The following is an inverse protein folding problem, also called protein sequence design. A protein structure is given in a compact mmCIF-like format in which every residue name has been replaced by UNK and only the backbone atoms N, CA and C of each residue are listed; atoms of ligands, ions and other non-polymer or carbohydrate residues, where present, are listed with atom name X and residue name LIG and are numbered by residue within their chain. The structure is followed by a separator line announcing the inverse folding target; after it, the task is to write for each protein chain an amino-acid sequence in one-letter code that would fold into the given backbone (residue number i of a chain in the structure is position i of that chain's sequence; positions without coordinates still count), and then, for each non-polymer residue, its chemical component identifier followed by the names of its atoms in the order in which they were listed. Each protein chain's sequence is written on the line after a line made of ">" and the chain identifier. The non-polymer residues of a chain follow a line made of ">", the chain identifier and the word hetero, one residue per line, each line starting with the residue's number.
data_IF_055866432662
#
_entry.id   IF_055866432662
#
_cell.length_a   1.000
_cell.length_b   1.000
_cell.length_c   1.000
_cell.angle_alpha   90.00
_cell.angle_beta   90.00
_cell.angle_gamma   90.00
#
_symmetry.space_group_name_H-M   'P 1'
#
loop_
_entity.id
_entity.type
_entity.pdbx_description
1 polymer ?
#
# COMPACT_ATOMS: atom_id res chain seq x y z
N UNK A 1 14.81 -8.63 -1.87
CA UNK A 1 13.88 -7.53 -0.93
C UNK A 1 12.54 -7.16 -1.98
N UNK A 2 11.61 -7.56 -0.82
CA UNK A 2 10.39 -7.11 -1.38
C UNK A 2 10.31 -5.33 -0.59
N UNK A 3 10.22 -4.27 -1.59
CA UNK A 3 10.11 -2.91 -1.75
C UNK A 3 8.23 -2.49 -1.69
N UNK A 4 7.42 -2.27 -0.89
CA UNK A 4 5.80 -1.80 -0.77
C UNK A 4 6.58 -0.36 -0.64
N UNK A 5 5.48 0.59 -1.94
CA UNK A 5 5.36 1.68 -2.24
C UNK A 5 3.96 2.54 -1.83
N UNK A 6 3.86 3.15 -0.54
CA UNK A 6 2.54 3.79 -0.64
C UNK A 6 2.81 5.19 -0.72
N UNK A 7 2.11 5.51 -2.01
CA UNK A 7 1.66 6.80 -2.22
C UNK A 7 0.58 7.33 -2.07
N UNK A 8 0.37 8.26 -1.03
CA UNK A 8 -0.97 8.88 -0.75
C UNK A 8 -1.24 10.52 -1.40
N UNK A 9 -2.19 10.97 -1.80
CA UNK A 9 -2.68 12.15 -2.03
C UNK A 9 -4.25 12.58 -2.15
N UNK A 10 -4.41 13.93 -2.48
CA UNK A 10 -5.93 13.89 -1.91
C UNK A 10 -7.09 12.84 -2.29
N UNK A 11 -6.60 12.50 -3.83
CA UNK A 11 -7.66 11.40 -4.63
C UNK A 11 -7.42 10.04 -4.93
N UNK A 12 -6.23 10.14 -3.84
CA UNK A 12 -5.58 8.20 -4.90
C UNK A 12 -4.66 7.45 -3.52
N UNK A 13 -5.05 6.19 -3.61
CA UNK A 13 -3.94 5.36 -2.58
C UNK A 13 -3.43 4.71 -3.54
N UNK A 14 -2.11 4.40 -3.52
CA UNK A 14 -1.21 3.78 -4.90
C UNK A 14 -0.46 2.76 -3.59
N UNK A 15 -0.89 1.44 -3.70
CA UNK A 15 -0.10 0.77 -3.38
C UNK A 15 1.31 -0.22 -4.24
N UNK A 16 2.49 0.21 -4.34
CA UNK A 16 3.14 -0.52 -5.10
C UNK A 16 3.76 -1.52 -4.30
N UNK A 17 4.07 -2.67 -5.04
CA UNK A 17 4.95 -3.44 -4.46
C UNK A 17 5.71 -4.37 -5.43
N UNK A 18 7.13 -4.13 -5.23
CA UNK A 18 7.98 -5.00 -6.15
C UNK A 18 9.04 -5.65 -5.42
N UNK A 19 9.77 -6.38 -6.54
CA UNK A 19 10.93 -6.99 -5.79
C UNK A 19 10.44 -8.72 -5.18
N UNK A 20 11.19 -9.28 -4.97
CA UNK A 20 11.07 -10.90 -4.37
C UNK A 20 11.83 -10.55 -2.48
N UNK A 21 10.94 -11.57 -2.00
CA UNK A 21 11.44 -11.67 -0.46
C UNK A 21 12.25 -12.92 -0.15
N UNK A 22 12.70 -13.44 0.83
CA UNK A 22 13.84 -14.81 1.02
C UNK A 22 12.04 -16.09 1.40
N UNK A 23 12.86 -16.96 0.08
CA UNK A 23 11.84 -17.88 0.30
C UNK A 23 11.24 -18.85 1.47
N UNK A 24 12.40 -18.97 2.51
CA UNK A 24 12.43 -19.21 3.41
C UNK A 24 11.24 -18.68 4.70
N UNK A 25 11.05 -17.18 4.30
CA UNK A 25 10.27 -16.66 5.19
C UNK A 25 9.13 -16.44 4.21
N UNK A 26 8.44 -16.72 3.33
CA UNK A 26 7.47 -16.99 2.53
C UNK A 26 7.05 -15.31 2.21
N UNK A 27 7.75 -14.43 2.24
CA UNK A 27 7.63 -13.02 2.29
C UNK A 27 6.51 -12.80 1.40
N UNK A 28 6.93 -13.12 -0.03
CA UNK A 28 5.92 -12.91 -1.30
C UNK A 28 4.92 -13.41 -0.80
N UNK A 29 4.44 -14.68 -0.42
CA UNK A 29 3.51 -15.14 -0.36
C UNK A 29 2.43 -14.51 0.71
N UNK A 30 2.96 -13.56 1.47
CA UNK A 30 2.39 -12.99 2.58
C UNK A 30 1.78 -12.04 2.04
N UNK A 31 2.89 -10.66 1.26
CA UNK A 31 2.43 -10.15 1.19
C UNK A 31 1.35 -10.06 -0.58
N UNK A 32 1.72 -11.06 -1.65
CA UNK A 32 0.43 -11.52 -2.23
C UNK A 32 -1.14 -11.63 -1.72
N UNK A 33 -0.67 -12.72 -0.56
CA UNK A 33 -2.35 -12.49 0.09
C UNK A 33 -2.87 -11.34 0.47
N UNK A 34 -2.25 -10.28 1.36
CA UNK A 34 -2.54 -9.16 1.66
C UNK A 34 -3.20 -7.88 0.52
N UNK A 35 -2.58 -8.21 -0.67
CA UNK A 35 -2.81 -7.22 -2.05
C UNK A 35 -4.28 -8.00 -2.56
N UNK A 36 -3.85 -9.05 -2.69
CA UNK A 36 -5.28 -10.19 -3.16
C UNK A 36 -6.75 -10.01 -2.29
N UNK A 37 -6.36 -10.06 -0.58
CA UNK A 37 -7.15 -9.27 -0.03
C UNK A 37 -7.92 -7.85 -0.23
N UNK A 38 -6.99 -7.04 -0.71
CA UNK A 38 -6.82 -5.54 -0.51
C UNK A 38 -8.11 -5.76 -2.08
N UNK A 39 -7.57 -6.30 -2.98
CA UNK A 39 -8.27 -6.84 -4.17
C UNK A 39 -9.89 -6.65 -4.08
N UNK A 40 -9.95 -8.32 -3.58
CA UNK A 40 -11.67 -8.80 -3.33
C UNK A 40 -12.27 -7.30 -2.36
N UNK A 41 -11.78 -7.69 -1.33
CA UNK A 41 -12.57 -6.29 -0.30
C UNK A 41 -12.78 -4.64 -1.02
N UNK A 42 -12.04 -4.62 -2.46
CA UNK A 42 -12.23 -2.92 -2.96
C UNK A 42 -12.39 -2.96 -3.97
N UNK A 43 -12.44 -4.01 -4.95
CA UNK A 43 -12.10 -3.98 -6.20
C UNK A 43 -13.35 -2.58 -6.59
N UNK A 44 -14.25 -2.73 -6.22
CA UNK A 44 -15.25 -1.10 -6.77
C UNK A 44 -14.70 -0.10 -6.87
N UNK A 45 -13.42 0.38 -5.72
CA UNK A 45 -12.78 1.33 -5.27
C UNK A 45 -11.89 1.82 -6.44
N UNK A 46 -10.77 0.09 -6.17
CA UNK A 46 -9.96 0.65 -7.29
C UNK A 46 -10.14 1.23 -8.87
N UNK A 47 -8.90 1.93 -8.78
CA UNK A 47 -8.84 2.49 -10.24
C UNK A 47 -8.11 1.45 -11.40
N UNK A 48 -7.26 0.95 -10.38
CA UNK A 48 -6.49 0.15 -11.44
C UNK A 48 -5.55 -1.25 -10.36
N UNK A 49 -5.48 -1.82 -11.15
CA UNK A 49 -4.99 -3.52 -10.43
C UNK A 49 -4.48 -4.01 -11.51
N UNK A 50 -2.99 -4.19 -11.22
CA UNK A 50 -1.87 -5.02 -11.92
C UNK A 50 -1.39 -6.12 -11.18
N UNK A 51 -1.18 -6.94 -11.76
CA UNK A 51 -0.24 -8.34 -10.90
C UNK A 51 0.63 -9.23 -11.57
N UNK A 52 2.10 -9.34 -11.63
CA UNK A 52 2.73 -9.69 -12.08
C UNK A 52 3.81 -10.37 -11.83
N UNK A 53 4.79 -11.30 -12.23
CA UNK A 53 5.53 -11.89 -11.60
C UNK A 53 6.68 -10.77 -10.48
N UNK A 54 6.52 -10.40 -9.60
CA UNK A 54 7.61 -9.30 -8.83
C UNK A 54 6.98 -8.27 -8.59
N UNK A 55 5.71 -8.08 -9.32
CA UNK A 55 5.20 -6.57 -9.21
C UNK A 55 3.67 -6.70 -8.98
N UNK A 56 3.54 -5.91 -8.13
CA UNK A 56 1.66 -5.77 -7.65
C UNK A 56 1.60 -4.16 -7.61
N UNK A 57 0.32 -3.42 -8.45
CA UNK A 57 -0.02 -2.07 -8.56
C UNK A 57 -1.38 -2.09 -7.82
N UNK A 58 -1.74 -1.49 -7.24
CA UNK A 58 -2.95 -1.17 -6.72
C UNK A 58 -3.41 0.69 -6.39
N UNK A 59 -4.26 0.98 -7.18
CA UNK A 59 -4.85 2.51 -7.23
C UNK A 59 -5.89 2.69 -6.73
N UNK A 60 -6.59 2.91 -5.04
CA UNK A 60 -7.69 3.25 -5.04
C UNK A 60 -7.55 4.16 -5.16
N UNK A 61 -9.70 4.76 -5.65
CA UNK A 61 -10.28 5.75 -5.56
C UNK A 61 -10.51 6.33 -4.32
N UNK A 62 -9.80 7.84 -3.90
CA UNK A 62 -10.53 8.01 -2.41
C UNK A 62 -11.48 8.52 -2.14
N UNK A 63 -12.58 9.22 -3.06
CA UNK A 63 -14.07 9.76 -3.19
C UNK A 63 -14.57 8.46 -2.69
N UNK A 64 -14.01 7.35 -3.57
CA UNK A 64 -15.18 6.22 -3.91
C UNK A 64 -14.76 4.90 -2.48
N UNK A 65 -13.88 5.61 -1.98
CA UNK A 65 -13.31 4.60 -0.65
C UNK A 65 -14.24 5.28 0.17
N UNK A 66 -15.09 6.56 0.65
CA UNK A 66 -15.38 7.01 1.15
C UNK A 66 -15.32 6.17 2.80
N UNK A 67 -16.57 5.45 3.50
CA UNK A 67 -15.79 4.78 4.76
C UNK A 67 -14.94 3.68 4.83
N UNK A 68 -14.90 2.97 3.34
CA UNK A 68 -14.09 1.58 3.46
C UNK A 68 -12.35 2.26 3.26
N UNK A 69 -12.34 3.87 2.98
CA UNK A 69 -11.08 4.25 3.62
C UNK A 69 -10.22 3.43 4.94
N UNK A 70 -11.19 3.73 6.04
CA UNK A 70 -10.99 3.12 7.30
C UNK A 70 -10.05 1.79 7.12
N UNK A 71 -11.41 0.85 6.73
CA UNK A 71 -11.14 -0.36 6.69
C UNK A 71 -9.62 -0.33 5.57
N UNK A 72 -9.21 -0.23 4.60
CA UNK A 72 -7.89 -0.39 4.31
C UNK A 72 -6.93 0.54 4.37
N UNK A 73 -7.03 1.49 5.70
CA UNK A 73 -5.60 1.88 6.44
C UNK A 73 -5.27 0.44 7.72
N UNK A 74 -6.29 -0.28 7.43
CA UNK A 74 -6.47 -1.16 8.64
C UNK A 74 -5.14 -2.69 8.28
N UNK A 75 -5.77 -2.49 6.49
CA UNK A 75 -5.49 -3.36 5.55
C UNK A 75 -3.47 -3.09 5.67
N UNK A 76 -3.02 -1.69 5.33
CA UNK A 76 -2.19 -1.40 5.15
C UNK A 76 -0.88 -1.60 6.73
N UNK A 77 -1.83 -1.67 7.68
CA UNK A 77 -1.10 -2.09 9.11
C UNK A 77 -0.51 -3.94 8.73
N UNK A 78 -1.27 -4.60 8.41
CA UNK A 78 -0.43 -5.73 8.09
C UNK A 78 0.95 -5.69 7.53
N UNK A 79 1.07 -4.80 5.97
CA UNK A 79 2.23 -4.73 5.89
C UNK A 79 3.34 -3.94 6.70
N UNK A 80 2.97 -3.08 7.05
CA UNK A 80 3.69 -2.76 8.54
C UNK A 80 4.09 -3.65 9.35
N UNK A 81 3.07 -4.22 9.84
CA UNK A 81 3.47 -5.84 10.88
C UNK A 81 4.58 -6.92 9.56
N UNK A 82 4.38 -7.16 8.61
CA UNK A 82 4.96 -8.23 7.84
C UNK A 82 6.18 -7.64 7.85
N UNK A 83 6.83 -6.07 7.91
CA UNK A 83 8.50 -5.50 7.66
C UNK A 83 8.67 -5.72 9.15
N UNK A 84 8.21 -5.32 10.34
CA UNK A 84 8.71 -5.97 11.42
C UNK A 84 8.80 -7.24 11.50
N UNK A 85 7.66 -7.96 11.39
CA UNK A 85 8.55 -9.80 11.45
C UNK A 85 9.43 -10.20 10.35
N UNK A 86 9.38 -9.80 9.16
CA UNK A 86 10.82 -9.70 8.40
C UNK A 86 11.44 -8.71 7.90
N UNK A 87 12.07 -8.29 8.44
CA UNK A 87 12.78 -6.79 8.36
C UNK A 87 14.14 -6.67 7.18
N UNK A 88 14.51 -8.07 7.25
CA UNK A 88 15.40 -8.35 6.26
C UNK A 88 14.76 -8.69 4.82
N UNK A 89 13.49 -8.93 4.69
CA UNK A 89 13.02 -8.97 3.32
C UNK A 89 12.15 -8.22 3.10
N UNK A 90 11.49 -7.74 3.94
CA UNK A 90 10.14 -6.44 3.49
C UNK A 90 10.99 -5.07 4.11
N UNK A 91 10.98 -4.01 2.73
CA UNK A 91 10.64 -2.39 3.26
C UNK A 91 9.60 -1.58 3.05
N UNK A 92 9.05 -0.92 3.86
CA UNK A 92 8.20 -0.25 3.21
C UNK A 92 8.38 1.41 3.50
N UNK A 93 7.69 2.02 2.05
CA UNK A 93 8.22 3.52 2.11
C UNK A 93 7.70 4.25 1.57
N UNK A 94 7.28 4.86 2.53
CA UNK A 94 5.81 5.81 2.28
C UNK A 94 5.58 7.48 1.80
N UNK A 95 4.58 7.76 1.23
CA UNK A 95 4.81 9.30 0.83
C UNK A 95 3.56 9.65 0.52
N UNK A 96 3.25 11.21 1.35
CA UNK A 96 2.44 11.67 1.15
C UNK A 96 2.19 13.15 0.59
N UNK A 97 1.31 13.20 -0.38
CA UNK A 97 1.37 14.23 -1.33
C UNK A 97 0.25 14.63 -1.27
N UNK A 98 0.43 16.75 -1.80
CA UNK A 98 -1.04 17.38 -1.43
C UNK A 98 -1.31 17.94 -0.36
N UNK A 99 -1.80 17.05 0.62
CA UNK A 99 -1.70 17.03 2.10
C UNK A 99 -0.85 17.86 2.88
N UNK A 100 0.24 17.35 2.43
CA UNK A 100 1.42 17.79 3.12
C UNK A 100 1.85 19.08 2.59
N UNK A 101 1.57 19.72 1.37
CA UNK A 101 2.09 21.00 1.15
C UNK A 101 1.01 22.11 1.28
N UNK A 102 -0.09 21.74 1.84
CA UNK A 102 -1.58 22.49 2.15
C UNK A 102 -0.70 22.06 4.07
N UNK A 103 -0.23 21.07 4.57
CA UNK A 103 -0.14 21.55 5.86
C UNK A 103 1.36 22.26 6.56
N UNK A 104 2.21 22.33 5.08
CA UNK A 104 2.80 22.81 5.17
C UNK A 104 3.02 24.38 5.09
N UNK A 105 2.18 25.09 4.10
CA UNK A 105 1.62 26.03 3.78
C UNK A 105 1.15 26.70 5.32
N UNK A 106 0.29 26.05 5.88
CA UNK A 106 -0.34 26.35 7.56
C UNK A 106 0.76 26.60 7.84
N UNK A 107 1.88 25.50 8.19
CA UNK A 107 2.84 26.08 9.18
C UNK A 107 3.59 26.96 9.15
N UNK A 108 4.13 27.38 7.68
CA UNK A 108 4.61 28.25 7.56
C UNK A 108 4.18 29.93 7.70
N UNK A 109 2.65 30.15 7.95
CA UNK A 109 2.03 31.26 8.42
C UNK A 109 2.25 31.32 10.11
#
# INVERSE_FOLDING_TARGET
>A
MIIINLLQTPDTLKIEVTGHGDDKDQSCARISTVCDCIFLGFKDQLDKYEKHNGYTLLIANRKKLGRKGVLLLRYLNYFETLTELYPNSIKIETKIEGELENGKDNETN
#
